data_IF_906970436492
#
_entry.id   IF_906970436492
#
_cell.length_a   1.000
_cell.length_b   1.000
_cell.length_c   1.000
_cell.angle_alpha   90.00
_cell.angle_beta   90.00
_cell.angle_gamma   90.00
#
_symmetry.space_group_name_H-M   'P 1'
#
loop_
_entity.id
_entity.type
_entity.pdbx_description
1 polymer ?
#
# COMPACT_ATOMS: atom_id res chain seq x y z
N UNK A 1 23.86 2.70 18.25
CA UNK A 1 23.87 2.86 19.80
C UNK A 1 22.40 2.77 20.11
N UNK A 2 22.13 2.20 21.46
CA UNK A 2 21.54 2.17 22.05
C UNK A 2 21.68 2.55 23.59
N UNK A 3 20.39 3.37 23.85
CA UNK A 3 20.36 4.15 25.14
C UNK A 3 19.17 4.13 26.06
N UNK A 4 19.23 3.72 26.82
CA UNK A 4 17.91 3.33 27.89
C UNK A 4 18.05 4.76 28.93
N UNK A 5 16.70 5.78 28.73
CA UNK A 5 16.31 6.62 29.77
C UNK A 5 15.15 6.35 30.90
N UNK A 6 15.68 6.54 31.94
CA UNK A 6 14.50 6.45 33.32
C UNK A 6 14.07 8.02 33.83
N UNK A 7 13.29 7.59 34.77
CA UNK A 7 12.90 8.69 35.66
C UNK A 7 12.14 9.99 34.65
N UNK A 8 11.90 9.94 33.53
CA UNK A 8 10.87 10.90 32.85
C UNK A 8 9.81 11.00 33.42
N UNK A 9 9.07 12.57 32.89
CA UNK A 9 7.86 12.70 33.71
C UNK A 9 7.02 13.05 32.25
N UNK A 10 5.73 12.09 32.18
CA UNK A 10 4.85 11.70 31.45
C UNK A 10 4.44 13.46 30.56
N UNK A 11 4.19 13.61 29.66
CA UNK A 11 3.75 14.55 29.38
C UNK A 11 4.82 15.66 28.85
N UNK A 12 6.06 15.43 28.67
CA UNK A 12 7.24 16.32 28.81
C UNK A 12 7.75 15.67 27.55
N UNK A 13 8.36 17.06 26.70
CA UNK A 13 9.21 16.69 25.62
C UNK A 13 10.79 16.97 25.79
N UNK A 14 11.07 15.95 25.78
CA UNK A 14 12.89 15.29 25.98
C UNK A 14 13.27 15.61 24.51
N UNK A 15 15.05 16.40 24.80
CA UNK A 15 16.10 16.20 23.32
C UNK A 15 16.90 15.53 23.27
N UNK A 16 17.30 15.03 22.48
CA UNK A 16 18.65 13.95 22.49
C UNK A 16 19.18 14.14 21.73
N UNK A 17 21.04 14.13 21.36
CA UNK A 17 21.45 13.65 19.84
C UNK A 17 22.36 12.71 20.31
N UNK A 18 22.79 11.98 19.14
CA UNK A 18 24.16 11.06 19.44
C UNK A 18 25.07 11.87 19.50
N UNK A 19 26.51 11.37 20.23
CA UNK A 19 27.44 12.20 20.03
C UNK A 19 28.74 11.12 19.66
N UNK A 20 29.98 11.46 19.41
CA UNK A 20 31.03 11.08 18.69
C UNK A 20 31.75 11.48 19.85
N UNK A 21 32.89 11.50 20.76
CA UNK A 21 33.87 12.16 21.01
C UNK A 21 35.09 10.80 21.07
N UNK A 22 36.33 11.38 20.04
CA UNK A 22 37.70 10.92 19.75
C UNK A 22 38.41 11.77 20.77
N UNK A 23 38.88 10.56 21.80
CA UNK A 23 40.39 10.83 22.91
C UNK A 23 40.44 12.15 23.28
N UNK A 24 39.24 12.87 23.81
CA UNK A 24 39.00 14.12 24.61
C UNK A 24 38.98 15.47 23.64
N UNK A 25 39.47 15.13 22.64
CA UNK A 25 39.87 15.94 21.40
C UNK A 25 38.65 16.77 20.50
N UNK A 26 37.80 15.87 20.00
CA UNK A 26 36.52 16.38 19.55
C UNK A 26 35.67 15.82 19.57
N UNK A 27 34.19 16.92 20.04
CA UNK A 27 33.00 15.69 20.47
C UNK A 27 31.95 16.37 19.29
N UNK A 28 31.81 15.35 18.17
CA UNK A 28 30.82 15.75 17.43
C UNK A 28 29.35 15.22 17.58
N UNK A 29 28.65 16.09 17.60
CA UNK A 29 26.74 15.92 18.03
C UNK A 29 26.18 15.72 16.54
N UNK A 30 25.31 14.27 16.47
CA UNK A 30 24.15 14.27 15.59
C UNK A 30 23.17 15.43 15.59
N UNK A 31 22.27 14.97 14.77
CA UNK A 31 20.90 16.36 14.56
C UNK A 31 20.19 15.76 16.17
N UNK A 32 19.60 16.98 16.55
CA UNK A 32 18.83 16.57 17.88
C UNK A 32 17.47 16.47 17.30
N UNK A 33 16.83 15.40 18.30
CA UNK A 33 15.94 15.49 18.07
C UNK A 33 14.94 15.22 19.32
N UNK A 34 13.33 14.89 19.03
CA UNK A 34 12.63 15.15 20.07
C UNK A 34 11.92 13.74 20.00
N UNK A 35 11.22 13.85 21.63
CA UNK A 35 10.06 12.88 22.08
C UNK A 35 9.11 13.51 23.13
N UNK A 36 8.22 12.69 23.35
CA UNK A 36 7.61 13.23 24.38
C UNK A 36 7.58 11.49 25.44
N UNK A 37 7.48 11.95 26.37
CA UNK A 37 7.43 10.97 27.27
C UNK A 37 5.98 10.58 27.53
N UNK A 38 5.86 9.04 27.47
CA UNK A 38 4.22 8.98 27.35
C UNK A 38 4.02 7.16 27.35
N UNK A 39 3.07 7.15 28.30
CA UNK A 39 2.87 5.75 28.03
C UNK A 39 1.59 5.29 27.15
N UNK A 40 1.70 6.03 25.82
CA UNK A 40 0.36 6.27 25.15
C UNK A 40 0.96 4.90 24.22
N UNK A 41 -0.06 3.92 23.83
CA UNK A 41 0.20 2.92 23.27
C UNK A 41 -0.93 2.85 21.73
N UNK A 42 -0.53 2.10 20.58
CA UNK A 42 -1.38 2.07 19.54
C UNK A 42 -1.69 0.30 19.45
N UNK A 43 -3.23 -0.11 19.87
CA UNK A 43 -3.07 -1.67 19.67
C UNK A 43 -3.82 -1.88 18.09
N UNK A 44 -2.94 -2.56 17.50
CA UNK A 44 -3.58 -2.80 15.56
C UNK A 44 -4.53 -3.72 16.19
N UNK A 45 -5.64 -3.86 15.37
CA UNK A 45 -6.55 -4.70 15.14
C UNK A 45 -6.48 -5.83 14.42
N UNK A 46 -7.20 -6.96 14.05
CA UNK A 46 -7.49 -7.79 13.24
C UNK A 46 -7.87 -6.98 11.72
N UNK A 47 -7.52 -7.21 10.69
CA UNK A 47 -8.08 -6.89 8.76
C UNK A 47 -9.34 -7.16 9.59
N UNK A 48 -10.39 -6.57 8.62
CA UNK A 48 -11.53 -6.92 8.25
C UNK A 48 -11.97 -6.73 6.85
N UNK A 49 -13.22 -7.10 6.24
CA UNK A 49 -13.94 -7.25 4.96
C UNK A 49 -12.83 -7.08 4.05
N UNK A 50 -12.37 -8.33 4.09
CA UNK A 50 -10.70 -8.74 3.15
C UNK A 50 -11.56 -9.38 1.79
N UNK A 51 -11.41 -8.34 0.74
CA UNK A 51 -11.96 -9.05 -0.55
C UNK A 51 -10.44 -9.42 -1.26
N UNK A 52 -10.58 -8.83 -2.46
CA UNK A 52 -9.47 -9.52 -3.56
C UNK A 52 -8.44 -8.33 -3.77
N UNK A 53 -9.28 -7.25 -3.52
CA UNK A 53 -8.26 -6.28 -3.73
C UNK A 53 -8.90 -4.77 -2.66
N UNK A 54 -9.26 -5.01 -1.37
CA UNK A 54 -9.22 -4.22 -0.67
C UNK A 54 -9.84 -4.86 0.97
N UNK A 55 -9.32 -3.92 2.26
CA UNK A 55 -9.41 -4.73 3.26
C UNK A 55 -9.95 -3.34 4.28
N UNK A 56 -10.54 -3.73 5.31
CA UNK A 56 -10.54 -2.82 6.57
C UNK A 56 -9.40 -2.77 7.90
N UNK A 57 -8.90 -1.82 7.79
CA UNK A 57 -7.47 -1.88 8.60
C UNK A 57 -8.43 -1.02 10.34
N UNK A 58 -8.40 -1.70 11.32
CA UNK A 58 -8.71 -1.03 12.67
C UNK A 58 -7.84 -0.88 13.60
N UNK A 59 -7.30 0.42 14.23
CA UNK A 59 -6.90 0.04 15.72
C UNK A 59 -7.57 1.25 16.98
N UNK A 60 -6.91 0.73 18.15
CA UNK A 60 -7.27 1.66 19.27
C UNK A 60 -5.78 1.94 19.95
N UNK A 61 -6.16 3.64 20.19
CA UNK A 61 -5.03 4.37 20.89
C UNK A 61 -5.44 4.43 22.36
N UNK A 62 -4.29 3.95 23.25
CA UNK A 62 -4.35 4.56 24.96
C UNK A 62 -3.63 5.20 25.34
N UNK A 63 -3.98 5.66 26.49
CA UNK A 63 -2.78 6.48 27.23
C UNK A 63 -2.41 8.44 26.56
N UNK A 64 -2.96 8.07 25.81
CA UNK A 64 -3.22 9.52 25.30
C UNK A 64 -3.88 10.76 26.25
N UNK A 65 -4.00 10.83 27.12
CA UNK A 65 -4.82 11.46 28.27
C UNK A 65 -3.55 12.69 28.75
N UNK A 66 -3.73 13.64 28.08
CA UNK A 66 -2.63 14.94 28.66
C UNK A 66 -1.61 15.18 27.62
N UNK A 67 -1.86 14.21 26.68
CA UNK A 67 -0.92 14.20 25.20
C UNK A 67 -0.67 15.28 24.47
N UNK A 68 -1.67 15.92 24.02
CA UNK A 68 -2.44 17.05 23.26
C UNK A 68 -1.94 17.80 23.57
N UNK A 69 -0.85 18.31 22.75
CA UNK A 69 -0.47 19.59 22.00
C UNK A 69 -1.27 20.92 22.41
N UNK A 70 -0.82 21.66 23.19
CA UNK A 70 -1.73 23.03 23.57
C UNK A 70 -2.34 23.66 22.13
N UNK A 71 -3.25 23.82 21.65
CA UNK A 71 -3.76 24.12 20.56
C UNK A 71 -4.34 23.25 19.56
N UNK A 72 -4.22 21.43 19.44
CA UNK A 72 -3.84 20.68 18.40
C UNK A 72 -5.62 20.06 19.21
N UNK A 73 -5.85 19.91 18.55
CA UNK A 73 -7.52 18.90 18.51
C UNK A 73 -7.57 17.52 17.76
N UNK A 74 -6.40 17.29 16.89
CA UNK A 74 -6.58 16.10 16.55
C UNK A 74 -5.20 15.27 16.55
N UNK A 75 -4.68 14.25 16.53
CA UNK A 75 -3.60 13.38 16.39
C UNK A 75 -3.70 13.33 14.97
N UNK A 76 -2.03 12.74 14.34
CA UNK A 76 -1.99 12.27 13.53
C UNK A 76 -1.84 10.32 13.62
N UNK A 77 -2.27 9.70 13.31
CA UNK A 77 -2.79 8.18 13.30
C UNK A 77 -2.51 7.52 11.58
N UNK A 78 -2.21 6.44 11.39
CA UNK A 78 -2.00 5.79 10.35
C UNK A 78 -2.10 4.50 10.70
N UNK A 79 -1.91 3.70 8.96
CA UNK A 79 -1.19 2.68 9.36
C UNK A 79 -0.34 2.49 8.08
N UNK A 80 0.95 1.36 8.29
CA UNK A 80 1.37 1.22 7.11
C UNK A 80 1.19 0.03 6.43
N UNK A 81 1.63 -0.40 5.27
CA UNK A 81 1.47 -1.59 4.80
C UNK A 81 2.43 -2.17 3.98
N UNK A 82 2.83 -3.31 4.07
CA UNK A 82 3.90 -3.53 2.90
C UNK A 82 3.74 -5.32 2.96
N UNK A 83 4.11 -6.01 1.66
CA UNK A 83 3.81 -7.08 1.49
C UNK A 83 5.12 -7.87 2.20
N UNK A 84 6.45 -7.02 2.94
CA UNK A 84 7.34 -7.75 3.65
C UNK A 84 7.06 -7.76 4.79
N UNK A 85 7.09 -8.13 6.04
CA UNK A 85 7.15 -8.30 7.65
C UNK A 85 8.04 -7.44 7.80
N UNK A 86 9.54 -7.18 7.37
CA UNK A 86 10.41 -6.69 7.55
C UNK A 86 10.72 -5.42 7.14
N UNK A 87 9.45 -4.82 6.58
CA UNK A 87 9.81 -3.58 6.25
C UNK A 87 8.89 -3.28 5.72
N UNK A 88 7.43 -3.62 6.87
CA UNK A 88 6.42 -3.00 7.27
C UNK A 88 6.04 -0.67 7.40
N UNK A 89 7.06 -0.68 8.25
CA UNK A 89 7.53 0.80 8.77
C UNK A 89 8.07 1.82 7.88
N UNK A 90 8.41 0.94 6.49
CA UNK A 90 8.80 1.88 5.33
C UNK A 90 7.60 1.74 4.16
N UNK A 91 6.63 0.85 4.74
CA UNK A 91 5.44 0.89 3.84
C UNK A 91 4.70 2.05 2.84
N UNK A 92 3.63 1.46 2.32
CA UNK A 92 2.75 2.47 2.06
C UNK A 92 2.04 2.98 2.83
N UNK A 93 1.67 4.26 3.10
CA UNK A 93 1.55 5.09 4.45
C UNK A 93 0.03 5.23 4.25
N UNK A 94 -0.93 5.07 5.05
CA UNK A 94 -2.26 5.47 5.16
C UNK A 94 -2.51 6.44 6.33
N UNK A 95 -2.48 7.78 6.29
CA UNK A 95 -2.23 8.74 7.29
C UNK A 95 -3.85 9.01 7.80
N UNK A 96 -4.17 9.48 8.81
CA UNK A 96 -5.75 9.95 9.66
C UNK A 96 -5.09 10.56 10.44
N UNK A 97 -6.19 11.64 10.20
CA UNK A 97 -6.27 13.00 11.03
C UNK A 97 -7.84 12.66 11.97
N UNK A 98 -7.60 12.47 13.01
CA UNK A 98 -8.66 12.06 13.66
C UNK A 98 -8.62 12.09 15.39
N UNK A 99 -9.56 12.85 16.11
CA UNK A 99 -9.63 12.86 17.45
C UNK A 99 -10.33 11.57 18.02
N UNK A 100 -10.52 10.57 17.46
CA UNK A 100 -11.07 9.33 18.57
C UNK A 100 -10.04 8.46 18.60
N UNK A 101 -10.41 7.87 19.46
CA UNK A 101 -9.09 6.81 20.24
C UNK A 101 -9.28 5.60 19.27
N UNK A 102 -10.48 5.21 18.76
CA UNK A 102 -10.19 4.21 17.72
C UNK A 102 -10.83 4.68 16.13
N UNK A 103 -9.53 4.16 15.56
CA UNK A 103 -9.48 4.57 14.04
C UNK A 103 -9.78 3.53 13.65
N UNK A 104 -10.26 3.60 12.30
CA UNK A 104 -10.94 2.39 11.03
C UNK A 104 -10.38 3.08 9.10
N UNK A 105 -9.89 2.32 9.01
CA UNK A 105 -9.23 2.71 6.95
C UNK A 105 -9.72 1.43 6.72
N UNK A 106 -9.75 1.91 5.29
CA UNK A 106 -10.50 1.15 4.45
C UNK A 106 -9.38 1.25 3.41
N UNK A 107 -8.37 -0.08 2.77
CA UNK A 107 -7.53 -0.19 2.06
C UNK A 107 -7.76 -0.33 0.85
N UNK A 108 -7.49 0.08 -0.31
CA UNK A 108 -8.15 -0.28 -1.89
C UNK A 108 -6.85 -0.19 -2.64
N UNK A 109 -6.89 -1.08 -3.67
CA UNK A 109 -6.29 -1.19 -4.90
C UNK A 109 -5.22 -2.44 -4.70
N UNK A 110 -5.57 -3.34 -3.82
CA UNK A 110 -4.67 -4.25 -3.35
C UNK A 110 -4.10 -5.30 -4.35
N UNK A 111 -3.72 -6.57 -4.70
CA UNK A 111 -3.10 -7.55 -5.21
C UNK A 111 -3.84 -8.60 -4.88
N UNK A 112 -4.61 -9.61 -5.80
CA UNK A 112 -5.76 -10.41 -5.77
C UNK A 112 -4.50 -11.81 -4.94
N UNK A 113 -5.19 -12.70 -3.91
CA UNK A 113 -4.01 -13.73 -3.66
C UNK A 113 -2.82 -13.31 -2.68
N UNK A 114 -2.69 -12.00 -2.34
CA UNK A 114 -1.38 -11.61 -1.57
C UNK A 114 -1.81 -11.50 0.09
N UNK A 115 -0.65 -12.03 0.50
CA UNK A 115 -0.08 -11.87 2.13
C UNK A 115 0.32 -10.08 2.10
N UNK A 116 -0.33 -9.70 3.22
CA UNK A 116 -0.36 -8.10 3.40
C UNK A 116 0.07 -8.14 5.18
N UNK A 117 1.42 -7.42 5.46
CA UNK A 117 1.82 -7.08 6.87
C UNK A 117 1.45 -5.47 6.89
N UNK A 118 0.87 -5.04 8.29
CA UNK A 118 0.41 -3.84 8.06
C UNK A 118 0.90 -4.04 10.21
N UNK A 119 1.29 -2.38 10.17
CA UNK A 119 0.92 -2.06 11.64
C UNK A 119 0.05 -0.34 11.49
N UNK A 120 -0.25 -0.22 12.70
CA UNK A 120 -0.75 1.04 13.43
C UNK A 120 0.41 1.88 13.64
N UNK A 121 0.11 2.85 13.63
CA UNK A 121 0.92 4.18 14.24
C UNK A 121 -0.13 5.30 14.55
N UNK A 122 0.48 6.03 15.95
CA UNK A 122 0.68 7.40 15.41
C UNK A 122 1.50 8.19 15.53
N UNK A 123 1.66 9.85 15.61
CA UNK A 123 2.71 10.20 15.32
C UNK A 123 2.87 11.51 17.07
N UNK A 124 4.25 10.95 17.49
CA UNK A 124 4.29 12.01 18.98
C UNK A 124 5.68 13.09 18.80
N UNK A 125 5.93 13.75 18.97
CA UNK A 125 7.17 14.51 18.59
C UNK A 125 7.14 14.39 17.24
N UNK A 126 8.77 14.21 16.98
CA UNK A 126 9.28 13.94 15.96
C UNK A 126 9.78 12.42 15.47
N UNK A 127 9.07 11.57 16.43
CA UNK A 127 8.95 9.80 16.11
C UNK A 127 7.34 9.57 15.71
N UNK A 128 7.26 8.00 15.44
CA UNK A 128 6.21 7.15 15.78
C UNK A 128 5.88 6.15 17.23
N UNK A 129 5.01 6.21 17.18
CA UNK A 129 4.15 5.24 18.14
C UNK A 129 4.19 3.63 17.62
N UNK A 130 4.68 2.69 17.11
CA UNK A 130 3.78 1.53 16.52
C UNK A 130 2.87 0.71 17.32
N UNK A 131 1.87 0.11 16.82
CA UNK A 131 1.47 -0.91 17.20
C UNK A 131 1.69 -2.79 17.14
N UNK A 132 1.55 -3.50 16.90
CA UNK A 132 1.98 -5.20 17.20
C UNK A 132 1.42 -5.07 15.25
N UNK A 133 2.59 -5.61 14.83
CA UNK A 133 2.65 -6.02 13.24
C UNK A 133 1.34 -7.04 13.20
N UNK A 134 0.12 -6.85 12.21
CA UNK A 134 -0.57 -8.32 12.26
C UNK A 134 -0.26 -8.31 10.09
N UNK A 135 -1.03 -9.58 10.37
CA UNK A 135 -1.09 -9.72 8.84
C UNK A 135 -2.40 -10.08 8.07
N UNK A 136 -2.79 -10.02 6.59
CA UNK A 136 -3.87 -11.00 6.29
C UNK A 136 -3.57 -11.29 4.61
N UNK A 137 -4.59 -12.13 4.13
CA UNK A 137 -4.24 -12.50 2.66
C UNK A 137 -5.64 -12.01 2.30
N UNK A 138 -5.48 -11.47 0.94
CA UNK A 138 -6.38 -10.98 0.16
C UNK A 138 -6.91 -11.94 -0.74
N UNK A 139 -8.52 -11.73 -1.08
CA UNK A 139 -9.11 -12.90 -1.88
C UNK A 139 -7.98 -13.59 -3.06
N UNK A 140 -8.35 -14.84 -3.54
CA UNK A 140 -7.89 -14.90 -4.72
C UNK A 140 -8.76 -14.50 -5.66
N UNK A 141 -8.26 -13.93 -7.02
CA UNK A 141 -9.27 -13.93 -7.95
C UNK A 141 -9.14 -14.69 -9.41
N UNK A 142 -10.28 -15.47 -9.50
CA UNK A 142 -10.62 -16.30 -11.22
C UNK A 142 -10.90 -15.34 -12.11
N UNK A 143 -10.13 -15.25 -13.54
CA UNK A 143 -10.35 -14.27 -14.54
C UNK A 143 -11.07 -14.93 -15.02
N UNK A 144 -12.07 -14.25 -15.79
CA UNK A 144 -13.01 -14.79 -17.13
C UNK A 144 -12.52 -14.15 -18.17
N UNK A 145 -12.20 -14.92 -19.15
CA UNK A 145 -11.48 -14.16 -20.73
C UNK A 145 -13.16 -14.27 -21.74
N UNK A 146 -12.52 -13.48 -22.72
CA UNK A 146 -13.22 -13.36 -23.91
C UNK A 146 -12.74 -13.34 -25.48
N UNK A 147 -12.96 -14.05 -26.15
CA UNK A 147 -12.44 -14.29 -27.56
C UNK A 147 -12.91 -13.12 -28.05
N UNK A 148 -12.26 -12.06 -28.69
CA UNK A 148 -12.48 -11.34 -29.64
C UNK A 148 -12.57 -11.23 -31.19
N UNK A 149 -11.47 -12.34 -31.51
CA UNK A 149 -11.08 -12.91 -32.51
C UNK A 149 -9.85 -12.37 -32.68
N UNK A 150 -8.98 -12.39 -31.81
CA UNK A 150 -7.67 -11.51 -31.58
C UNK A 150 -6.53 -12.87 -31.58
N UNK A 151 -5.27 -12.06 -31.63
CA UNK A 151 -4.24 -13.17 -31.71
C UNK A 151 -4.44 -14.04 -30.12
N UNK A 152 -4.70 -13.26 -29.03
CA UNK A 152 -5.21 -14.05 -27.16
C UNK A 152 -6.31 -13.28 -27.15
N UNK A 153 -6.64 -14.31 -26.30
CA UNK A 153 -8.18 -14.12 -24.86
C UNK A 153 -7.74 -12.96 -24.40
N UNK A 154 -8.78 -11.76 -24.13
CA UNK A 154 -8.66 -10.52 -22.94
C UNK A 154 -9.58 -11.15 -22.04
N UNK A 155 -8.80 -10.09 -20.75
CA UNK A 155 -9.52 -10.88 -19.74
C UNK A 155 -11.01 -9.31 -19.41
N UNK A 156 -12.11 -10.06 -19.49
CA UNK A 156 -13.41 -9.48 -19.16
C UNK A 156 -13.17 -8.17 -17.96
N UNK A 157 -12.33 -8.13 -17.70
CA UNK A 157 -11.99 -6.68 -16.20
C UNK A 157 -10.56 -7.18 -16.25
N UNK A 158 -10.28 -5.92 -15.13
CA UNK A 158 -9.41 -5.53 -14.55
C UNK A 158 -8.68 -6.14 -13.81
N UNK A 159 -7.20 -6.75 -13.55
CA UNK A 159 -7.37 -7.35 -12.47
C UNK A 159 -6.99 -6.85 -10.80
N UNK A 160 -7.85 -7.97 -9.98
CA UNK A 160 -8.43 -7.66 -8.81
C UNK A 160 -9.96 -6.72 -8.75
N UNK A 161 -10.19 -6.50 -10.21
CA UNK A 161 -11.38 -6.22 -10.28
C UNK A 161 -12.71 -7.37 -9.86
N UNK A 162 -13.76 -7.48 -9.86
CA UNK A 162 -15.32 -7.70 -9.77
C UNK A 162 -16.16 -8.23 -11.13
N UNK A 163 -15.79 -6.48 -11.41
CA UNK A 163 -16.91 -5.83 -12.42
C UNK A 163 -16.45 -5.36 -13.64
N UNK A 164 -17.16 -4.98 -14.95
CA UNK A 164 -16.20 -4.44 -15.51
C UNK A 164 -15.86 -3.02 -15.34
N UNK A 165 -16.79 -2.03 -14.62
CA UNK A 165 -17.04 -0.64 -14.11
C UNK A 165 -15.68 -0.55 -12.74
N UNK A 166 -14.93 -1.74 -12.19
CA UNK A 166 -14.19 -1.63 -11.23
C UNK A 166 -12.24 -1.23 -11.67
N UNK A 167 -12.07 -0.44 -11.13
CA UNK A 167 -10.59 -0.41 -11.25
C UNK A 167 -9.68 -1.39 -11.52
N UNK A 168 -9.82 -2.26 -10.10
CA UNK A 168 -9.42 -3.17 -10.13
C UNK A 168 -7.85 -2.32 -9.20
N UNK A 169 -6.34 -3.61 -9.28
CA UNK A 169 -5.55 -3.21 -8.51
C UNK A 169 -4.60 -1.90 -9.20
N UNK A 170 -4.00 -1.09 -8.43
CA UNK A 170 -3.42 0.03 -9.05
C UNK A 170 -1.84 -0.44 -8.95
N UNK A 171 -0.90 -0.42 -9.75
CA UNK A 171 0.33 -0.62 -10.03
C UNK A 171 1.14 0.20 -10.81
N UNK A 172 2.42 0.56 -9.99
CA UNK A 172 3.29 0.95 -11.00
C UNK A 172 3.94 -0.23 -12.14
N UNK A 173 4.09 0.41 -13.24
CA UNK A 173 5.05 -0.12 -14.14
C UNK A 173 5.94 -1.04 -13.31
N UNK A 174 6.33 -2.34 -13.46
CA UNK A 174 6.62 -3.84 -13.18
C UNK A 174 7.17 -3.45 -11.63
N UNK A 175 6.30 -2.85 -10.71
CA UNK A 175 5.93 -3.34 -9.38
C UNK A 175 5.34 -4.26 -9.64
N UNK A 176 5.92 -5.33 -8.61
CA UNK A 176 5.44 -6.95 -8.13
C UNK A 176 4.62 -6.71 -6.94
N UNK A 177 5.08 -5.70 -6.05
CA UNK A 177 4.15 -5.65 -4.89
C UNK A 177 2.80 -5.13 -4.65
N UNK A 178 2.47 -4.23 -5.24
CA UNK A 178 0.41 -3.32 -5.45
C UNK A 178 1.05 -2.56 -4.34
N UNK A 179 2.47 -2.01 -3.78
CA UNK A 179 2.43 -0.99 -2.86
C UNK A 179 3.12 0.38 -3.18
N UNK A 180 3.90 0.00 -4.95
CA UNK A 180 4.29 1.18 -5.23
C UNK A 180 3.53 1.88 -6.29
N UNK A 181 2.61 2.57 -6.13
CA UNK A 181 1.08 2.89 -6.61
C UNK A 181 1.66 3.98 -7.07
N UNK A 182 2.51 4.84 -6.91
CA UNK A 182 3.19 6.21 -7.18
C UNK A 182 4.48 6.42 -7.97
N UNK A 183 5.05 5.32 -8.16
CA UNK A 183 6.34 5.37 -8.93
C UNK A 183 6.08 5.49 -10.15
N UNK A 184 5.69 6.36 -11.20
CA UNK A 184 5.54 6.93 -12.48
C UNK A 184 6.72 7.73 -12.84
N UNK A 185 7.47 7.64 -12.34
CA UNK A 185 8.77 7.72 -13.57
C UNK A 185 8.83 6.38 -14.69
N UNK A 186 8.52 6.63 -15.73
CA UNK A 186 8.35 5.54 -16.47
C UNK A 186 9.30 7.10 -17.35
N UNK A 187 10.60 6.38 -17.90
CA UNK A 187 11.26 7.14 -18.65
C UNK A 187 10.36 5.86 -20.27
N UNK A 188 9.70 6.96 -20.91
CA UNK A 188 9.10 6.22 -22.01
C UNK A 188 10.31 5.79 -23.01
N UNK A 189 11.59 6.46 -23.21
CA UNK A 189 12.71 5.96 -23.94
C UNK A 189 13.31 4.95 -23.59
N UNK A 190 12.92 4.21 -22.69
CA UNK A 190 13.69 2.95 -22.08
C UNK A 190 12.65 1.34 -21.73
N UNK A 191 11.62 2.08 -22.11
CA UNK A 191 10.40 1.19 -21.49
C UNK A 191 10.56 -0.37 -22.08
N UNK A 192 10.59 -1.08 -21.17
CA UNK A 192 11.04 -2.39 -22.01
C UNK A 192 9.73 -3.34 -21.63
N UNK A 193 9.44 -4.62 -22.39
CA UNK A 193 8.34 -5.18 -22.73
C UNK A 193 8.26 -5.68 -21.63
N UNK A 194 7.57 -5.90 -20.74
CA UNK A 194 7.63 -6.59 -19.25
C UNK A 194 7.02 -8.28 -19.59
N UNK A 195 6.07 -8.47 -20.73
CA UNK A 195 4.83 -9.40 -20.83
C UNK A 195 5.95 -10.53 -20.87
N UNK A 196 4.89 -11.43 -19.41
CA UNK A 196 5.29 -12.67 -19.65
C UNK A 196 6.83 -13.13 -18.83
N UNK A 197 7.49 -12.05 -18.43
CA UNK A 197 8.89 -11.60 -17.77
C UNK A 197 8.68 -11.72 -16.48
N UNK A 198 9.93 -11.75 -15.65
CA UNK A 198 9.96 -11.57 -14.24
C UNK A 198 9.19 -10.11 -13.71
N UNK A 199 9.18 -9.20 -14.42
CA UNK A 199 8.47 -8.31 -13.95
C UNK A 199 6.96 -8.20 -14.59
N UNK A 200 6.63 -9.29 -14.50
CA UNK A 200 5.64 -9.12 -14.85
C UNK A 200 4.51 -9.50 -14.32
N UNK A 201 3.82 -9.12 -13.26
CA UNK A 201 2.73 -9.03 -11.89
C UNK A 201 2.07 -9.78 -12.22
N UNK A 202 1.06 -10.03 -13.30
CA UNK A 202 0.10 -11.04 -13.95
C UNK A 202 0.75 -12.59 -13.57
N UNK A 203 2.16 -12.52 -14.46
CA UNK A 203 2.67 -14.21 -13.98
C UNK A 203 3.11 -14.31 -12.59
N UNK A 204 3.18 -13.23 -11.31
CA UNK A 204 3.21 -13.33 -10.36
C UNK A 204 2.47 -13.83 -9.57
N UNK A 205 1.18 -13.09 -9.76
CA UNK A 205 -0.04 -13.44 -9.25
C UNK A 205 -0.69 -14.82 -9.83
N UNK A 206 -0.08 -15.03 -11.31
CA UNK A 206 -0.50 -16.48 -11.66
C UNK A 206 0.43 -17.49 -10.62
N UNK A 207 1.27 -17.45 -10.32
CA UNK A 207 2.00 -18.46 -9.36
C UNK A 207 1.57 -18.61 -8.06
N UNK A 208 1.47 -17.17 -7.70
CA UNK A 208 0.77 -17.22 -6.05
C UNK A 208 -0.48 -17.58 -6.15
N UNK A 209 -1.72 -17.46 -6.94
CA UNK A 209 -2.72 -17.85 -6.84
C UNK A 209 -2.61 -19.29 -7.42
N UNK A 210 -1.71 -20.21 -7.34
CA UNK A 210 -1.88 -21.70 -7.60
C UNK A 210 -2.19 -22.22 -9.13
N UNK A 211 -1.68 -20.91 -10.04
CA UNK A 211 -1.47 -21.42 -11.03
C UNK A 211 -3.23 -21.67 -12.26
N UNK A 212 -4.36 -20.28 -11.39
CA UNK A 212 -5.38 -20.86 -11.87
C UNK A 212 -5.43 -19.56 -13.26
N UNK A 213 -4.35 -18.93 -13.05
CA UNK A 213 -4.47 -17.28 -14.12
C UNK A 213 -3.56 -17.56 -14.76
N UNK A 214 -3.42 -17.68 -16.25
CA UNK A 214 -2.64 -17.85 -16.87
C UNK A 214 -2.47 -16.14 -18.22
N UNK A 215 -2.23 -15.30 -17.34
CA UNK A 215 -2.25 -14.35 -17.92
C UNK A 215 -0.82 -13.33 -18.16
N UNK A 216 -0.79 -12.55 -18.91
CA UNK A 216 0.30 -11.89 -18.73
C UNK A 216 -0.20 -10.36 -19.28
N UNK A 217 0.68 -9.42 -18.83
CA UNK A 217 0.36 -8.11 -19.24
C UNK A 217 0.69 -8.21 -20.73
N UNK A 218 -0.41 -7.35 -21.68
CA UNK A 218 -0.22 -7.41 -22.97
C UNK A 218 0.74 -6.72 -23.64
N UNK A 219 1.65 -7.08 -24.35
CA UNK A 219 2.40 -6.49 -25.79
C UNK A 219 2.03 -5.39 -26.01
N UNK A 220 3.00 -4.73 -26.45
CA UNK A 220 2.65 -3.28 -27.41
C UNK A 220 2.04 -3.51 -28.63
N UNK A 221 2.30 -4.68 -29.41
CA UNK A 221 1.80 -5.26 -30.74
C UNK A 221 0.59 -5.92 -30.43
N UNK A 222 0.13 -6.56 -28.97
CA UNK A 222 -1.66 -7.10 -28.68
C UNK A 222 -2.07 -5.87 -28.47
N UNK A 223 -1.88 -4.75 -28.04
CA UNK A 223 -2.52 -3.53 -27.88
C UNK A 223 -2.73 -2.75 -28.70
N UNK A 224 -1.95 -2.92 -30.06
CA UNK A 224 -2.27 -2.37 -31.02
C UNK A 224 -2.96 -3.00 -32.19
N UNK A 225 -3.06 -4.16 -31.95
CA UNK A 225 -4.18 -5.03 -32.71
C UNK A 225 -5.43 -5.40 -31.92
N UNK A 226 -5.43 -5.17 -30.34
CA UNK A 226 -7.06 -4.73 -29.52
C UNK A 226 -7.40 -3.62 -30.28
N UNK A 227 -6.75 -2.08 -30.60
CA UNK A 227 -7.30 -1.01 -30.91
C UNK A 227 -7.62 -1.04 -32.81
N UNK A 228 -7.08 -1.58 -33.45
CA UNK A 228 -6.72 -1.73 -34.87
C UNK A 228 -8.17 -3.17 -35.21
N UNK A 229 -8.27 -3.76 -34.72
CA UNK A 229 -9.05 -4.78 -35.12
C UNK A 229 -10.23 -5.05 -34.00
N UNK A 230 -10.93 -4.54 -33.22
CA UNK A 230 -12.11 -4.16 -32.33
C UNK A 230 -12.73 -3.09 -32.72
N UNK A 231 -14.24 -2.67 -32.59
CA UNK A 231 -15.25 -1.36 -32.83
C UNK A 231 -14.96 -1.18 -31.11
N UNK A 232 -14.44 0.17 -30.82
CA UNK A 232 -14.52 0.60 -30.00
C UNK A 232 -15.40 1.43 -29.28
N UNK A 233 -16.60 1.95 -28.13
CA UNK A 233 -17.68 2.58 -28.11
C UNK A 233 -17.22 2.96 -26.56
N UNK A 234 -17.28 4.33 -26.45
CA UNK A 234 -17.70 5.15 -24.91
C UNK A 234 -18.52 4.49 -24.46
N UNK A 235 -18.71 4.14 -23.40
CA UNK A 235 -19.80 3.49 -22.65
C UNK A 235 -19.76 4.10 -20.89
N UNK A 236 -20.86 4.37 -19.95
CA UNK A 236 -20.92 4.82 -18.78
C UNK A 236 -21.53 3.46 -18.14
N UNK A 237 -21.27 2.82 -17.19
CA UNK A 237 -21.50 1.99 -16.22
C UNK A 237 -21.83 2.15 -14.41
N UNK A 238 -23.03 2.34 -14.39
CA UNK A 238 -22.85 2.61 -12.69
C UNK A 238 -22.33 3.77 -12.22
N UNK A 239 -22.16 4.60 -13.22
CA UNK A 239 -21.46 6.73 -13.41
C UNK A 239 -19.94 6.11 -13.53
N UNK A 240 -19.37 5.31 -14.35
CA UNK A 240 -17.89 5.05 -14.14
C UNK A 240 -18.16 5.07 -15.49
N UNK A 241 -17.02 5.72 -16.69
CA UNK A 241 -17.02 6.11 -18.03
C UNK A 241 -15.90 5.35 -18.38
N UNK A 242 -15.96 4.49 -19.78
CA UNK A 242 -15.49 3.75 -19.71
C UNK A 242 -15.00 3.56 -21.88
N UNK A 243 -14.14 2.94 -21.99
CA UNK A 243 -14.19 2.37 -23.51
C UNK A 243 -14.26 0.65 -23.66
N UNK A 244 -15.97 0.40 -23.97
CA UNK A 244 -15.96 -1.23 -24.65
C UNK A 244 -15.54 -1.86 -25.76
N UNK A 245 -14.62 -2.74 -25.88
CA UNK A 245 -14.01 -3.05 -27.10
C UNK A 245 -15.02 -4.41 -27.27
N UNK A 246 -15.62 -4.54 -28.78
CA UNK A 246 -16.36 -5.50 -28.96
C UNK A 246 -15.43 -6.32 -30.47
N UNK A 247 -15.53 -7.34 -30.27
CA UNK A 247 -15.14 -8.01 -31.97
C UNK A 247 -15.94 -7.00 -33.09
N UNK A 248 -15.22 -7.06 -33.82
CA UNK A 248 -15.23 -6.39 -35.27
C UNK A 248 -16.45 -7.60 -36.15
N UNK A 249 -17.37 -7.14 -35.93
CA UNK A 249 -18.54 -8.37 -36.90
C UNK A 249 -17.90 -8.55 -39.03
#
# INVERSE_FOLDING_TARGET
>A
VTATLSGLTKGNTYYYATYVQLQGIVTKFGEVKSFVATDAQIATAGATDVTATKATLSATANGLEGILIEGETQMNYGFKISTSEADVENGINYPISASAKTISQRVEGLLPGTTYYYTSYFELGDGFVYGETKSFTTSAQTMEYVDLGLSILWAKCNLGAESEEETGALLGYGDLTGVNQSTYLIDYNTVEDIAGTDKDILKKVNVDAGALMRSSTPTADQMSELIANTTQTEVEVKGVKGIRFTAAN
#
